data_IF_753116332059
#
_entry.id   IF_753116332059
#
_cell.length_a   1.000
_cell.length_b   1.000
_cell.length_c   1.000
_cell.angle_alpha   90.00
_cell.angle_beta   90.00
_cell.angle_gamma   90.00
#
_symmetry.space_group_name_H-M   'P 1'
#
loop_
_entity.id
_entity.type
_entity.pdbx_description
1 polymer ?
#
# COMPACT_ATOMS: atom_id res chain seq x y z
N UNK A 1 -9.31 6.37 -9.82
CA UNK A 1 -8.79 4.97 -9.07
C UNK A 1 -7.28 4.69 -9.40
N UNK A 2 -6.74 4.71 -10.13
CA UNK A 2 -5.07 5.49 -10.33
C UNK A 2 -4.39 5.92 -9.32
N UNK A 3 -5.03 7.43 -8.85
CA UNK A 3 -4.49 8.44 -7.87
C UNK A 3 -4.75 7.76 -6.34
N UNK A 4 -5.82 7.03 -6.09
CA UNK A 4 -6.09 6.30 -5.06
C UNK A 4 -4.76 4.67 -4.69
N UNK A 5 -4.54 4.68 -6.09
CA UNK A 5 -3.56 3.32 -5.33
C UNK A 5 -1.99 4.40 -5.61
N UNK A 6 -2.06 5.23 -6.22
CA UNK A 6 -0.75 5.82 -6.10
C UNK A 6 -0.41 6.63 -4.41
N UNK A 7 -1.88 7.15 -3.84
CA UNK A 7 -1.73 7.42 -2.43
C UNK A 7 -2.14 6.86 -1.51
N UNK A 8 -2.06 5.56 -1.51
CA UNK A 8 -2.10 4.05 -0.89
C UNK A 8 -0.62 3.76 -1.07
N UNK A 9 -0.05 4.06 -1.80
CA UNK A 9 1.50 3.59 -2.07
C UNK A 9 2.37 4.42 -1.58
N UNK A 10 2.32 5.78 -1.61
CA UNK A 10 3.07 6.52 -0.69
C UNK A 10 3.25 6.43 0.34
N UNK A 11 1.72 6.27 1.01
CA UNK A 11 1.58 5.96 1.94
C UNK A 11 2.27 4.91 3.29
N UNK A 12 2.25 3.57 2.10
CA UNK A 12 2.99 2.14 2.76
C UNK A 12 4.20 2.67 2.76
N UNK A 13 5.03 3.47 1.24
CA UNK A 13 6.03 3.81 2.18
C UNK A 13 6.51 4.62 2.85
N UNK A 14 5.89 5.36 3.03
CA UNK A 14 6.29 5.92 4.44
C UNK A 14 5.92 5.36 5.72
N UNK A 15 5.56 4.69 6.28
CA UNK A 15 5.04 3.50 6.66
C UNK A 15 6.04 2.23 7.01
N UNK A 16 6.69 2.17 5.85
CA UNK A 16 8.05 1.28 6.07
C UNK A 16 8.87 1.67 6.01
N UNK A 17 9.25 2.94 5.92
CA UNK A 17 10.45 3.79 6.42
C UNK A 17 10.56 3.91 7.65
N UNK A 18 9.11 4.47 8.06
CA UNK A 18 8.93 4.96 9.68
C UNK A 18 9.44 3.73 10.50
N UNK A 19 8.53 2.54 9.98
CA UNK A 19 8.81 1.51 11.17
C UNK A 19 10.04 0.43 10.62
N UNK A 20 10.48 0.99 9.80
CA UNK A 20 11.89 -0.46 9.47
C UNK A 20 11.28 -1.62 8.65
N UNK A 21 10.48 -1.89 7.92
CA UNK A 21 9.41 -2.93 7.81
C UNK A 21 9.82 -2.84 6.73
N UNK A 22 11.38 -3.53 6.07
CA UNK A 22 11.25 -4.07 4.64
C UNK A 22 11.06 -5.36 4.13
N UNK A 23 10.23 -6.10 4.82
CA UNK A 23 9.82 -7.51 4.23
C UNK A 23 8.52 -7.56 3.47
N UNK A 24 8.31 -8.67 2.69
CA UNK A 24 7.26 -8.55 1.71
C UNK A 24 5.86 -8.92 2.64
N UNK A 25 6.11 -9.63 3.86
CA UNK A 25 5.06 -9.82 4.62
C UNK A 25 4.76 -8.52 5.54
N UNK A 26 5.41 -7.53 5.87
CA UNK A 26 5.09 -5.88 6.61
C UNK A 26 4.61 -5.30 5.50
N UNK A 27 4.61 -5.43 4.35
CA UNK A 27 4.54 -4.77 3.09
C UNK A 27 3.10 -4.96 3.20
N UNK A 28 2.79 -6.12 2.59
CA UNK A 28 1.47 -6.74 2.42
C UNK A 28 0.74 -6.16 3.95
N UNK A 29 0.69 -6.38 5.25
CA UNK A 29 -0.11 -5.99 6.55
C UNK A 29 -0.18 -3.90 6.27
N UNK A 30 1.02 -3.84 5.76
CA UNK A 30 0.92 -2.20 5.86
C UNK A 30 -0.04 -1.77 4.56
N UNK A 31 -0.04 -2.54 3.52
CA UNK A 31 -1.15 -2.41 2.68
C UNK A 31 -2.10 -2.15 2.79
N UNK A 32 -2.86 -3.41 3.82
CA UNK A 32 -4.30 -3.83 4.16
C UNK A 32 -4.50 -2.71 5.61
N UNK A 33 -3.37 -1.96 6.30
CA UNK A 33 -3.93 -1.83 7.36
C UNK A 33 -4.25 0.01 6.31
N UNK A 34 -3.81 0.34 5.74
CA UNK A 34 -3.71 1.65 5.24
C UNK A 34 -5.10 1.54 3.93
N UNK A 35 -5.10 0.27 3.58
CA UNK A 35 -6.56 0.32 2.77
C UNK A 35 -7.72 0.27 3.80
N UNK A 36 -7.88 0.03 4.72
CA UNK A 36 -8.62 0.05 6.18
C UNK A 36 -8.79 1.98 6.92
N UNK A 37 -7.61 2.45 6.87
CA UNK A 37 -7.47 3.82 7.12
C UNK A 37 -8.31 4.86 6.12
N UNK A 38 -7.94 4.43 4.51
CA UNK A 38 -8.46 4.83 3.63
C UNK A 38 -10.40 4.49 3.84
N UNK A 39 -10.87 3.49 4.32
CA UNK A 39 -12.16 3.35 3.80
C UNK A 39 -12.73 3.89 5.39
N UNK A 40 -12.32 3.78 6.33
CA UNK A 40 -12.33 5.08 7.45
C UNK A 40 -12.63 6.32 7.29
N UNK A 41 -11.88 6.84 6.48
CA UNK A 41 -11.71 7.94 5.96
C UNK A 41 -12.39 8.02 4.92
N UNK A 42 -13.83 7.56 4.45
CA UNK A 42 -14.48 7.53 3.16
C UNK A 42 -13.74 7.89 1.74
N UNK A 43 -12.75 7.18 1.89
CA UNK A 43 -12.33 8.02 0.71
C UNK A 43 -12.11 5.90 -0.30
N UNK A 44 -12.18 5.77 0.26
CA UNK A 44 -12.67 3.95 -0.07
C UNK A 44 -14.00 3.84 0.23
N UNK A 45 -15.04 3.64 -0.92
CA UNK A 45 -15.70 2.82 -0.69
C UNK A 45 -16.09 1.26 -0.67
N UNK A 46 -17.16 0.51 -0.58
CA UNK A 46 -17.31 -0.58 -0.74
C UNK A 46 -17.00 -1.64 -2.26
N UNK A 47 -17.56 -0.29 -3.01
CA UNK A 47 -17.75 -0.73 -4.56
C UNK A 47 -16.14 -0.67 -5.10
N UNK A 48 -15.29 -0.11 -4.11
CA UNK A 48 -14.05 0.25 -4.97
C UNK A 48 -13.48 -1.48 -4.37
N UNK A 49 -12.80 -1.89 -5.79
CA UNK A 49 -12.22 -3.08 -6.07
C UNK A 49 -10.91 -3.25 -5.19
N UNK A 50 -11.15 -3.63 -3.69
CA UNK A 50 -10.15 -3.93 -3.29
C UNK A 50 -8.78 -4.76 -3.24
N UNK A 51 -9.52 -5.87 -3.99
CA UNK A 51 -9.07 -6.68 -4.11
C UNK A 51 -7.68 -6.43 -5.74
N UNK A 52 -8.41 -5.55 -6.27
CA UNK A 52 -8.13 -4.98 -7.45
C UNK A 52 -6.67 -3.93 -7.13
N UNK A 53 -6.60 -3.42 -6.21
CA UNK A 53 -5.92 -2.56 -5.35
C UNK A 53 -5.09 -2.91 -4.79
N UNK A 54 -4.93 -4.26 -3.93
CA UNK A 54 -4.19 -4.93 -2.94
C UNK A 54 -2.98 -5.38 -4.47
N UNK A 55 -3.80 -5.96 -5.42
CA UNK A 55 -3.28 -7.04 -6.65
C UNK A 55 -1.66 -6.02 -7.38
N UNK A 56 -2.51 -4.66 -7.78
CA UNK A 56 -1.45 -3.45 -8.32
C UNK A 56 -0.40 -3.10 -7.30
N UNK A 57 -1.13 -2.88 -5.82
CA UNK A 57 -0.07 -2.83 -4.75
C UNK A 57 1.24 -4.07 -4.94
N UNK A 58 0.78 -4.69 -4.74
CA UNK A 58 1.78 -6.19 -4.13
C UNK A 58 2.56 -6.36 -5.69
N UNK A 59 2.18 -6.22 -6.63
CA UNK A 59 3.25 -5.80 -8.11
C UNK A 59 3.90 -4.76 -8.25
N UNK A 60 3.90 -3.62 -7.68
CA UNK A 60 4.92 -2.91 -6.86
C UNK A 60 5.74 -3.42 -5.94
N UNK A 61 5.80 -4.15 -5.22
CA UNK A 61 6.71 -4.69 -4.40
C UNK A 61 8.02 -4.87 -5.12
N UNK A 62 8.56 -5.35 -5.78
CA UNK A 62 9.46 -5.37 -6.67
C UNK A 62 10.12 -4.02 -6.81
N UNK A 63 9.94 -2.67 -7.54
CA UNK A 63 10.08 -1.46 -7.30
C UNK A 63 10.50 -0.84 -5.99
N UNK A 64 10.03 -1.01 -4.74
CA UNK A 64 9.72 -0.83 -3.37
C UNK A 64 11.10 -1.57 -3.27
N UNK A 65 11.18 -2.87 -3.18
CA UNK A 65 12.40 -3.56 -2.71
C UNK A 65 13.54 -2.94 -3.26
N UNK A 66 13.88 -2.78 -4.81
CA UNK A 66 14.90 -2.37 -5.54
C UNK A 66 15.26 -0.76 -5.16
N UNK A 67 14.34 0.50 -4.45
CA UNK A 67 14.67 1.75 -3.78
C UNK A 67 14.95 1.61 -2.70
N UNK A 68 14.59 0.55 -1.73
CA UNK A 68 15.03 0.68 -0.53
C UNK A 68 16.62 -0.43 -0.22
N UNK A 69 16.54 -0.71 -1.32
CA UNK A 69 18.17 -1.50 -1.35
C UNK A 69 19.16 -0.76 -1.81
N UNK A 70 19.56 0.97 -1.61
CA UNK A 70 20.19 1.52 -1.96
C UNK A 70 20.64 2.98 -1.04
#
# INVERSE_FOLDING_TARGET
MEELIEEIYELVKKKMSEQGAYDRNSYKMLIDETIVYFHEKGKMTDNDNEKFIVDQLMQKWEFVREELSY
#
